data_IF_431287406164
#
_entry.id   IF_431287406164
#
_cell.length_a   1.000
_cell.length_b   1.000
_cell.length_c   1.000
_cell.angle_alpha   90.00
_cell.angle_beta   90.00
_cell.angle_gamma   90.00
#
_symmetry.space_group_name_H-M   'P 1'
#
loop_
_entity.id
_entity.type
_entity.pdbx_description
1 polymer ?
#
# COMPACT_ATOMS: atom_id res chain seq x y z
N UNK A 1 -13.66 2.65 -0.66
CA UNK A 1 -13.13 3.61 -1.89
C UNK A 1 -11.43 3.41 -1.36
N UNK A 2 -10.81 3.27 -2.04
CA UNK A 2 -9.10 2.96 -2.08
C UNK A 2 -7.93 3.52 -1.11
N UNK A 3 -8.70 5.06 -1.35
CA UNK A 3 -8.01 6.21 -0.35
C UNK A 3 -7.87 5.32 1.12
N UNK A 4 -8.90 5.19 1.72
CA UNK A 4 -8.82 5.07 3.04
C UNK A 4 -7.78 3.37 3.20
N UNK A 5 -7.68 2.67 2.45
CA UNK A 5 -6.52 1.89 2.14
C UNK A 5 -5.08 2.20 1.86
N UNK A 6 -5.12 2.87 0.93
CA UNK A 6 -3.76 3.40 1.17
C UNK A 6 -3.50 4.15 2.25
N UNK A 7 -4.56 4.84 2.58
CA UNK A 7 -3.61 6.11 4.05
C UNK A 7 -3.35 5.03 5.15
N UNK A 8 -4.51 3.91 4.99
CA UNK A 8 -4.11 2.62 6.57
C UNK A 8 -2.52 2.19 6.37
N UNK A 9 -2.01 1.80 4.66
CA UNK A 9 -0.95 0.70 4.34
C UNK A 9 0.27 2.17 4.79
N UNK A 10 -0.01 3.40 3.86
CA UNK A 10 1.05 4.52 4.51
C UNK A 10 1.56 4.87 6.33
N UNK A 11 0.16 4.53 6.96
CA UNK A 11 0.34 5.04 8.09
C UNK A 11 1.43 3.99 9.04
N UNK A 12 0.84 2.72 8.81
CA UNK A 12 1.34 0.92 9.04
C UNK A 12 3.08 1.60 8.83
N UNK A 13 3.43 1.76 7.55
CA UNK A 13 4.58 1.91 7.17
C UNK A 13 5.72 3.63 7.52
N UNK A 14 4.64 3.65 8.74
CA UNK A 14 5.57 5.14 9.65
C UNK A 14 5.11 6.12 9.31
N UNK A 15 4.55 6.06 8.28
CA UNK A 15 4.54 7.66 7.30
C UNK A 15 3.70 8.64 7.83
N UNK A 16 3.96 9.78 7.91
CA UNK A 16 3.20 10.82 7.70
C UNK A 16 1.99 10.86 6.60
N UNK A 17 0.42 10.81 6.76
CA UNK A 17 -0.44 10.94 5.78
C UNK A 17 -0.96 11.91 5.67
N UNK A 18 -1.91 12.31 4.67
CA UNK A 18 -2.66 13.49 4.46
C UNK A 18 -3.49 13.50 3.52
N UNK A 19 -4.72 13.49 3.36
CA UNK A 19 -5.36 13.82 1.63
C UNK A 19 -5.17 15.51 1.55
N UNK A 20 -4.67 15.73 -0.15
CA UNK A 20 -5.01 17.06 -0.85
C UNK A 20 -6.19 16.99 -1.92
N UNK A 21 -6.91 17.61 -1.32
CA UNK A 21 -8.09 17.68 -2.55
C UNK A 21 -7.75 18.63 -3.30
N UNK A 22 -7.62 18.99 -4.95
CA UNK A 22 -7.74 20.25 -5.09
C UNK A 22 -8.77 19.69 -6.17
N UNK A 23 -10.11 20.91 -6.73
CA UNK A 23 -11.57 21.04 -7.25
C UNK A 23 -11.56 19.29 -6.91
N UNK A 24 -11.46 18.44 -7.98
CA UNK A 24 -11.84 17.17 -7.57
C UNK A 24 -11.26 16.36 -8.05
N UNK A 25 -9.97 16.06 -7.66
CA UNK A 25 -8.92 15.08 -7.61
C UNK A 25 -8.80 15.31 -5.80
N UNK A 26 -8.45 14.30 -5.33
CA UNK A 26 -8.37 13.61 -3.80
C UNK A 26 -7.20 12.64 -4.15
N UNK A 27 -5.97 13.09 -3.60
CA UNK A 27 -5.13 12.45 -3.65
C UNK A 27 -4.32 11.80 -1.67
N UNK A 28 -3.58 10.76 -1.65
CA UNK A 28 -3.06 10.93 -0.29
C UNK A 28 -1.52 10.91 -0.96
N UNK A 29 -1.18 12.01 0.19
CA UNK A 29 0.25 12.74 0.09
C UNK A 29 0.80 11.70 1.74
N UNK A 30 2.37 11.33 1.18
CA UNK A 30 3.33 10.94 2.65
C UNK A 30 4.14 11.93 2.67
N UNK A 31 4.67 11.62 4.08
CA UNK A 31 6.47 12.19 4.19
C UNK A 31 7.02 11.07 5.31
N UNK A 32 8.23 10.81 4.88
CA UNK A 32 9.03 10.84 6.28
C UNK A 32 9.23 11.65 7.05
N UNK A 33 9.65 11.43 8.61
CA UNK A 33 9.93 12.48 9.47
C UNK A 33 10.75 13.43 8.96
N UNK A 34 10.01 15.12 9.63
CA UNK A 34 10.56 15.80 8.56
C UNK A 34 10.41 16.40 7.15
N UNK A 35 10.26 15.42 6.71
CA UNK A 35 10.82 15.39 5.02
C UNK A 35 9.48 16.37 3.96
N UNK A 36 9.62 16.35 3.09
CA UNK A 36 8.80 16.73 2.03
C UNK A 36 7.90 16.19 1.92
N UNK A 37 6.81 16.51 1.72
CA UNK A 37 5.05 16.06 1.12
C UNK A 37 5.02 15.33 -0.06
N UNK A 38 4.97 13.84 -0.31
CA UNK A 38 5.00 13.75 -1.69
C UNK A 38 3.80 13.00 -2.20
N UNK A 39 3.18 12.88 -3.64
CA UNK A 39 2.07 12.16 -4.12
C UNK A 39 2.57 10.49 -3.23
N UNK A 40 1.37 9.54 -3.11
CA UNK A 40 1.29 8.40 -3.07
C UNK A 40 0.35 7.69 -3.26
N UNK A 41 0.84 6.72 -4.63
CA UNK A 41 -0.12 5.98 -5.22
C UNK A 41 0.77 4.42 -5.07
N UNK A 42 0.94 3.46 -4.06
CA UNK A 42 1.59 2.41 -4.35
C UNK A 42 0.09 1.10 -4.99
N UNK A 43 -0.65 1.77 -5.67
CA UNK A 43 -1.39 1.08 -6.33
C UNK A 43 -1.16 1.18 -7.57
N UNK A 44 -0.30 2.09 -8.17
CA UNK A 44 -0.03 2.21 -9.69
C UNK A 44 1.10 2.65 -9.61
N UNK A 45 1.95 2.84 -8.54
CA UNK A 45 3.60 3.17 -8.68
C UNK A 45 4.20 2.04 -8.31
N UNK A 46 5.20 1.40 -8.58
CA UNK A 46 5.97 0.04 -8.19
C UNK A 46 6.71 0.67 -7.22
N UNK A 47 7.42 1.47 -6.96
CA UNK A 47 8.31 2.37 -6.28
C UNK A 47 7.35 2.03 -5.00
N UNK A 48 7.05 2.97 -4.84
CA UNK A 48 5.59 3.14 -3.80
C UNK A 48 5.69 1.55 -2.97
N UNK A 49 4.89 0.99 -4.16
CA UNK A 49 4.55 -0.17 -3.53
C UNK A 49 5.77 -1.14 -3.07
N UNK A 50 6.88 -1.48 -3.52
CA UNK A 50 7.82 -1.37 -3.04
C UNK A 50 8.55 -0.87 -1.98
N UNK A 51 8.83 0.21 -1.54
CA UNK A 51 8.94 0.78 -0.13
C UNK A 51 7.69 0.32 0.91
N UNK A 52 6.85 0.11 0.52
CA UNK A 52 5.08 -0.07 1.38
C UNK A 52 5.75 -1.88 1.84
N UNK A 53 6.42 -2.45 0.60
CA UNK A 53 6.29 -3.35 1.24
C UNK A 53 7.43 -4.33 1.95
N UNK A 54 8.66 -3.30 2.01
CA UNK A 54 9.95 -3.23 2.62
C UNK A 54 9.38 -2.51 3.92
N UNK A 55 9.22 -1.85 3.78
CA UNK A 55 8.22 -1.11 5.19
C UNK A 55 7.36 -1.51 6.42
N UNK A 56 6.58 -2.21 5.73
CA UNK A 56 5.60 -2.98 6.78
C UNK A 56 6.20 -4.65 6.41
N UNK A 57 7.21 -4.93 6.24
CA UNK A 57 7.46 -6.23 5.85
C UNK A 57 6.77 -7.72 5.50
N UNK A 58 6.17 -7.21 4.48
CA UNK A 58 5.07 -7.85 4.08
C UNK A 58 6.27 -8.76 3.25
N UNK A 59 6.35 -10.53 3.44
CA UNK A 59 6.97 -11.33 2.92
C UNK A 59 6.81 -10.84 1.45
N UNK A 60 8.17 -11.64 0.94
CA UNK A 60 8.44 -11.96 -0.12
C UNK A 60 7.80 -13.03 -0.61
N UNK A 61 7.15 -13.20 -1.59
CA UNK A 61 6.60 -14.59 -2.05
C UNK A 61 6.91 -15.31 -2.75
N UNK A 62 7.96 -16.52 -2.25
CA UNK A 62 8.62 -17.70 -3.14
C UNK A 62 7.71 -18.65 -3.41
N UNK A 63 7.64 -18.18 -4.66
CA UNK A 63 7.18 -19.41 -5.48
C UNK A 63 7.13 -19.48 -6.47
N UNK A 64 7.86 -20.21 -7.80
CA UNK A 64 8.20 -20.12 -9.03
C UNK A 64 7.46 -19.49 -10.25
N UNK A 65 7.90 -18.39 -10.85
CA UNK A 65 7.96 -17.24 -11.64
C UNK A 65 6.28 -16.84 -11.54
N UNK A 66 6.84 -15.82 -10.72
CA UNK A 66 6.10 -14.02 -10.36
C UNK A 66 5.11 -14.33 -9.04
N UNK A 67 5.94 -13.19 -8.20
CA UNK A 67 5.43 -13.04 -6.77
C UNK A 67 3.89 -12.90 -6.83
N UNK A 68 3.68 -13.35 -5.93
CA UNK A 68 2.04 -13.61 -5.91
C UNK A 68 1.77 -13.66 -4.18
N UNK A 69 1.10 -12.90 -3.38
CA UNK A 69 0.54 -12.81 -2.23
C UNK A 69 -0.44 -14.38 -1.95
N UNK A 70 0.28 -14.87 -1.02
CA UNK A 70 -0.44 -15.94 -1.01
C UNK A 70 -1.55 -15.90 -0.11
N UNK A 71 -2.78 -16.55 -0.59
CA UNK A 71 -4.23 -16.37 0.01
C UNK A 71 -5.36 -15.52 -0.32
N UNK A 72 -4.25 -14.37 -1.22
CA UNK A 72 -5.61 -12.89 -1.57
C UNK A 72 -5.69 -12.75 -2.72
N UNK A 73 -4.77 -12.80 -3.76
CA UNK A 73 -4.50 -13.16 -5.39
C UNK A 73 -5.70 -13.81 -6.25
N UNK A 74 -5.70 -14.70 -5.64
CA UNK A 74 -6.60 -15.44 -6.78
C UNK A 74 -7.76 -14.88 -6.57
N UNK A 75 -8.33 -14.19 -6.00
CA UNK A 75 -9.91 -13.51 -6.31
C UNK A 75 -9.50 -12.31 -7.02
N UNK A 76 -8.13 -11.36 -7.09
CA UNK A 76 -7.50 -10.11 -7.05
C UNK A 76 -6.99 -10.52 -8.91
N UNK A 77 -6.57 -11.37 -9.43
CA UNK A 77 -6.23 -12.21 -10.74
C UNK A 77 -7.14 -11.82 -11.11
N UNK A 78 -8.31 -12.88 -10.96
CA UNK A 78 -9.73 -12.96 -11.05
C UNK A 78 -10.18 -11.35 -11.72
N UNK A 79 -10.39 -10.45 -10.86
CA UNK A 79 -11.09 -9.21 -11.10
C UNK A 79 -9.98 -8.07 -11.64
N UNK A 80 -8.70 -8.04 -12.21
CA UNK A 80 -7.92 -7.00 -12.62
C UNK A 80 -7.02 -7.55 -13.76
N UNK A 81 -6.63 -6.55 -14.51
CA UNK A 81 -6.49 -7.09 -16.10
C UNK A 81 -5.04 -7.18 -15.93
N UNK A 82 -4.48 -7.09 -15.39
CA UNK A 82 -3.08 -7.46 -14.92
C UNK A 82 -2.49 -7.91 -13.79
N UNK A 83 -1.51 -9.43 -13.59
CA UNK A 83 -0.79 -9.67 -12.60
C UNK A 83 -0.31 -8.84 -11.61
N UNK A 84 -0.03 -7.35 -12.11
CA UNK A 84 0.73 -5.98 -11.40
C UNK A 84 0.00 -5.36 -10.66
N UNK A 85 -1.02 -5.43 -11.35
CA UNK A 85 -1.97 -4.81 -10.48
C UNK A 85 -2.65 -5.33 -9.36
N UNK A 86 -2.94 -7.14 -9.58
CA UNK A 86 -3.26 -7.88 -8.23
C UNK A 86 -2.05 -7.96 -7.20
N UNK A 87 -0.85 -8.06 -7.73
CA UNK A 87 0.53 -7.67 -6.89
C UNK A 87 0.55 -6.73 -6.15
N UNK A 88 0.00 -5.20 -6.57
CA UNK A 88 0.30 -3.62 -6.09
C UNK A 88 -0.71 -4.12 -5.04
N UNK A 89 -2.34 -4.38 -5.47
CA UNK A 89 -3.73 -4.22 -4.51
C UNK A 89 -3.09 -5.04 -3.04
N UNK A 90 -2.70 -6.62 -3.48
CA UNK A 90 -2.59 -7.56 -2.49
C UNK A 90 -1.29 -7.12 -1.18
N UNK A 91 -0.19 -6.03 -1.86
CA UNK A 91 0.74 -5.45 -0.75
C UNK A 91 -0.09 -4.62 0.08
N UNK A 92 -0.89 -3.56 -0.53
CA UNK A 92 -1.38 -2.81 0.17
C UNK A 92 -2.51 -3.31 1.35
N UNK A 93 -3.00 -3.95 0.54
CA UNK A 93 -4.31 -4.97 1.74
C UNK A 93 -3.27 -5.80 2.90
N UNK A 94 -2.22 -6.30 2.49
CA UNK A 94 -1.41 -6.90 3.32
C UNK A 94 -0.79 -5.79 4.26
N UNK A 95 -0.46 -4.78 3.95
CA UNK A 95 0.36 -3.99 5.08
C UNK A 95 -1.02 -3.04 5.53
N UNK A 96 -2.32 -3.21 4.87
CA UNK A 96 -3.64 -2.09 5.72
C UNK A 96 -3.82 -3.01 6.93
N UNK A 97 -3.81 -4.33 7.31
CA UNK A 97 -4.48 -5.30 7.63
C UNK A 97 -3.46 -5.32 9.08
N UNK A 98 -4.40 -4.71 10.23
CA UNK A 98 -4.32 -4.43 11.79
C UNK A 98 -3.41 -4.12 11.69
N UNK A 99 -3.45 -2.31 11.95
CA UNK A 99 -2.26 -1.96 12.49
C UNK A 99 -3.62 -0.95 14.05
N UNK A 100 -3.23 -1.98 14.88
CA UNK A 100 -3.59 -1.80 16.44
C UNK A 100 -2.33 -0.52 16.24
N UNK A 101 -2.43 0.88 17.03
CA UNK A 101 -2.45 1.20 17.29
C UNK A 101 -1.79 0.81 18.57
N UNK A 102 -0.32 0.21 19.01
CA UNK A 102 0.54 -0.19 19.93
C UNK A 102 0.03 1.11 21.08
N UNK A 103 -0.82 1.53 22.25
CA UNK A 103 -0.95 2.40 22.90
C UNK A 103 -0.57 2.40 24.09
N UNK A 104 0.74 2.42 24.06
CA UNK A 104 1.59 2.74 25.42
C UNK A 104 0.67 4.02 26.36
N UNK A 105 0.15 4.13 27.47
CA UNK A 105 1.27 3.46 28.34
C UNK A 105 -0.31 2.34 29.03
#
# INVERSE_FOLDING_TARGET
MDLDLIERAGRRAGLEVRRFRARDLVVVQVRGQGGQWRFYDPLHDDADCFRLMVACDVPPLSGMTGLVCAGCVSEEIAAHPTRLAAVRRAVVRAAARDFEPSGAP
#
